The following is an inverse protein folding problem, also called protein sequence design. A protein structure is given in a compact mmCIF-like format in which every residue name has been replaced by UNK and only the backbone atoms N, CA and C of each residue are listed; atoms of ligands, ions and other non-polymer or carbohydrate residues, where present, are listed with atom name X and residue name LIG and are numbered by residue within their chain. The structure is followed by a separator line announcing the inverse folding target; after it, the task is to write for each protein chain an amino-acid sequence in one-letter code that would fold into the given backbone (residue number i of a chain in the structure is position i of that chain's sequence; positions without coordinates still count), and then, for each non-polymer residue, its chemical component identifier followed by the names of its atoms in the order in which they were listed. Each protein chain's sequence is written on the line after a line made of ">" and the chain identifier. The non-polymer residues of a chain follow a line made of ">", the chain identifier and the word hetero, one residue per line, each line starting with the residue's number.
data_IF_371737009126
#
_entry.id   IF_371737009126
#
_cell.length_a   1.000
_cell.length_b   1.000
_cell.length_c   1.000
_cell.angle_alpha   90.00
_cell.angle_beta   90.00
_cell.angle_gamma   90.00
#
_symmetry.space_group_name_H-M   'P 1'
#
loop_
_entity.id
_entity.type
_entity.pdbx_description
1 polymer ?
#
# COMPACT_ATOMS: atom_id res chain seq x y z
N UNK A 1 -14.16 39.69 28.89
CA UNK A 1 -13.58 39.46 28.06
C UNK A 1 -13.29 38.29 26.74
N UNK A 2 -14.73 38.93 25.90
CA UNK A 2 -14.87 37.50 25.28
C UNK A 2 -13.57 37.31 23.91
N UNK A 3 -13.08 36.38 24.15
CA UNK A 3 -11.89 35.83 23.19
C UNK A 3 -12.45 35.71 21.84
N UNK A 4 -11.79 36.52 20.86
CA UNK A 4 -12.01 36.40 19.60
C UNK A 4 -11.90 35.12 18.59
N UNK A 5 -12.46 34.53 18.30
CA UNK A 5 -12.06 33.12 17.82
C UNK A 5 -11.20 33.44 16.42
N UNK A 6 -9.84 32.95 16.54
CA UNK A 6 -9.00 33.14 15.41
C UNK A 6 -9.57 32.13 13.88
N UNK A 7 -9.90 33.67 13.01
CA UNK A 7 -9.63 32.92 11.81
C UNK A 7 -9.37 31.90 11.25
N UNK A 8 -10.29 30.55 10.89
CA UNK A 8 -9.18 29.46 10.58
C UNK A 8 -8.65 29.77 9.67
N UNK A 9 -7.54 29.31 9.54
CA UNK A 9 -6.36 29.87 8.55
C UNK A 9 -6.89 28.86 7.30
N UNK A 10 -7.42 29.46 6.35
CA UNK A 10 -7.64 28.59 4.93
C UNK A 10 -6.27 29.08 4.20
N UNK A 11 -5.63 28.09 4.05
CA UNK A 11 -4.49 28.27 3.28
C UNK A 11 -4.94 28.73 1.99
N UNK A 12 -4.27 29.16 0.97
CA UNK A 12 -4.20 29.57 -0.57
C UNK A 12 -5.84 28.99 -1.25
N UNK A 13 -6.51 30.10 -1.35
CA UNK A 13 -7.52 29.02 -2.02
C UNK A 13 -7.61 28.34 -3.48
N UNK A 14 -8.62 27.70 -3.41
CA UNK A 14 -8.09 26.77 -4.98
C UNK A 14 -8.80 27.76 -5.97
N UNK A 15 -7.87 28.74 -7.27
CA UNK A 15 -8.33 28.90 -8.28
C UNK A 15 -9.33 28.77 -8.95
N UNK A 16 -9.90 27.35 -8.69
CA UNK A 16 -10.71 26.58 -9.65
C UNK A 16 -11.93 25.78 -8.54
N UNK A 17 -12.25 26.68 -7.79
CA UNK A 17 -12.84 26.02 -6.13
C UNK A 17 -12.80 24.49 -6.16
N UNK A 18 -12.29 23.95 -6.80
CA UNK A 18 -12.35 22.43 -6.74
C UNK A 18 -11.19 21.79 -5.76
N UNK A 19 -12.04 20.79 -5.33
CA UNK A 19 -10.95 19.91 -4.17
C UNK A 19 -10.53 18.82 -5.10
N UNK A 20 -8.90 18.53 -4.38
CA UNK A 20 -8.19 17.53 -4.98
C UNK A 20 -8.54 16.49 -4.36
N UNK A 21 -9.26 15.62 -5.53
CA UNK A 21 -9.36 13.73 -4.94
C UNK A 21 -8.33 13.27 -4.38
N UNK A 22 -8.34 13.09 -3.06
CA UNK A 22 -7.22 12.19 -2.68
C UNK A 22 -7.16 11.03 -3.75
N UNK A 23 -5.74 10.54 -4.12
CA UNK A 23 -5.46 9.56 -4.77
C UNK A 23 -5.59 8.46 -4.16
N UNK A 24 -6.67 7.93 -4.43
CA UNK A 24 -6.55 6.38 -3.60
C UNK A 24 -6.08 5.10 -4.33
N UNK A 25 -5.00 4.77 -4.40
CA UNK A 25 -4.22 3.60 -5.00
C UNK A 25 -4.50 1.79 -4.61
N UNK A 26 -5.22 1.12 -4.84
CA UNK A 26 -5.90 0.30 -4.29
C UNK A 26 -4.71 -0.91 -4.87
N UNK A 27 -3.66 -1.42 -4.53
CA UNK A 27 -2.59 -2.05 -4.63
C UNK A 27 -3.11 -3.55 -4.03
N UNK A 28 -3.74 -4.58 -5.02
CA UNK A 28 -3.54 -5.62 -4.50
C UNK A 28 -2.30 -6.51 -4.16
N UNK A 29 -2.40 -6.68 -2.98
CA UNK A 29 -1.02 -7.72 -2.60
C UNK A 29 -1.34 -8.85 -2.49
N UNK A 30 -0.71 -10.03 -2.90
CA UNK A 30 -0.72 -11.43 -2.88
C UNK A 30 0.41 -11.68 -1.10
N UNK A 31 0.08 -12.67 -0.32
CA UNK A 31 0.69 -13.94 0.68
C UNK A 31 1.37 -14.22 -0.12
N UNK A 32 2.34 -14.87 0.61
CA UNK A 32 3.77 -15.72 0.38
C UNK A 32 2.81 -16.98 0.06
N UNK A 33 2.00 -17.55 0.53
CA UNK A 33 1.33 -18.81 0.38
C UNK A 33 0.35 -18.62 -1.07
N UNK A 34 -0.21 -17.27 -1.77
CA UNK A 34 -1.01 -17.42 -2.34
C UNK A 34 0.36 -17.08 -3.65
N UNK A 35 1.18 -16.74 -3.98
CA UNK A 35 2.36 -16.29 -4.46
C UNK A 35 2.76 -18.06 -5.31
N UNK A 36 3.06 -18.76 -4.07
CA UNK A 36 3.28 -20.16 -4.06
C UNK A 36 2.71 -21.17 -5.30
N UNK A 37 1.46 -20.80 -4.21
CA UNK A 37 0.27 -21.35 -5.19
C UNK A 37 0.01 -21.24 -6.50
N UNK A 38 0.20 -19.89 -6.90
CA UNK A 38 0.29 -19.28 -8.24
C UNK A 38 1.20 -20.02 -9.10
N UNK A 39 2.58 -19.89 -8.50
CA UNK A 39 3.46 -20.47 -9.69
C UNK A 39 3.55 -21.97 -9.24
N UNK A 40 3.20 -22.85 -8.46
CA UNK A 40 3.02 -23.93 -8.53
C UNK A 40 2.07 -24.74 -9.97
N UNK A 41 0.56 -23.87 -9.70
CA UNK A 41 -0.21 -24.02 -10.63
C UNK A 41 0.36 -23.58 -12.09
N UNK A 42 1.33 -22.50 -12.42
CA UNK A 42 1.92 -22.13 -13.47
C UNK A 42 2.80 -23.09 -13.82
N UNK A 43 3.42 -23.84 -12.92
CA UNK A 43 4.65 -24.83 -13.61
C UNK A 43 4.02 -26.50 -13.59
N UNK A 44 2.40 -26.55 -12.95
CA UNK A 44 2.01 -27.65 -13.50
C UNK A 44 1.52 -27.95 -14.53
N UNK A 45 0.73 -26.60 -15.23
CA UNK A 45 0.17 -26.64 -16.00
C UNK A 45 0.51 -25.77 -17.22
N UNK A 46 0.24 -24.49 -17.04
CA UNK A 46 0.91 -23.72 -17.91
C UNK A 46 1.10 -22.24 -17.34
N UNK A 47 1.47 -21.04 -17.51
CA UNK A 47 1.90 -19.89 -17.57
C UNK A 47 0.15 -19.32 -17.54
N UNK A 48 -0.38 -19.63 -19.03
CA UNK A 48 -1.45 -19.41 -19.24
C UNK A 48 -2.78 -19.90 -18.25
N UNK A 49 -2.75 -21.22 -18.05
CA UNK A 49 -4.11 -21.42 -17.38
C UNK A 49 -3.86 -20.96 -15.80
N UNK A 50 -2.63 -20.76 -15.85
CA UNK A 50 -2.69 -20.32 -13.88
C UNK A 50 -3.05 -18.60 -14.30
N UNK A 51 -2.73 -17.91 -15.43
CA UNK A 51 -3.41 -16.46 -15.42
C UNK A 51 -5.15 -16.74 -15.57
N UNK A 52 -5.64 -17.32 -16.25
CA UNK A 52 -7.03 -17.26 -16.40
C UNK A 52 -7.41 -17.82 -15.26
N UNK A 53 -6.74 -19.11 -14.41
CA UNK A 53 -7.43 -19.17 -12.97
C UNK A 53 -7.51 -17.65 -11.97
N UNK A 54 -6.33 -17.60 -11.41
CA UNK A 54 -5.63 -16.61 -10.60
C UNK A 54 -5.84 -15.20 -10.94
N UNK A 55 -5.86 -14.90 -12.45
CA UNK A 55 -6.33 -13.36 -13.01
C UNK A 55 -7.15 -13.60 -13.79
N UNK A 56 -8.42 -13.68 -13.50
CA UNK A 56 -9.60 -13.92 -14.60
C UNK A 56 -9.77 -12.12 -15.12
N UNK A 57 -10.16 -12.23 -16.30
CA UNK A 57 -10.91 -11.54 -17.01
C UNK A 57 -9.53 -10.19 -17.54
N UNK A 58 -8.37 -10.63 -16.86
CA UNK A 58 -7.27 -9.57 -17.88
C UNK A 58 -7.25 -9.63 -19.26
N UNK A 59 -7.22 -9.00 -19.78
CA UNK A 59 -6.66 -9.08 -21.02
C UNK A 59 -5.65 -7.71 -21.94
N UNK A 60 -5.09 -7.64 -22.41
CA UNK A 60 -3.86 -6.81 -23.21
C UNK A 60 -2.14 -6.68 -21.62
N UNK A 61 -2.35 -5.24 -21.75
CA UNK A 61 -1.62 -4.66 -21.16
C UNK A 61 -1.43 -5.34 -19.34
N UNK A 62 -2.94 -5.45 -18.84
CA UNK A 62 -2.90 -6.10 -17.69
C UNK A 62 -2.35 -7.60 -17.80
N UNK A 63 -2.75 -8.25 -18.59
CA UNK A 63 -2.40 -9.51 -18.17
C UNK A 63 -0.60 -9.78 -18.30
N UNK A 64 -0.02 -9.00 -19.14
CA UNK A 64 1.04 -9.14 -19.67
C UNK A 64 1.94 -8.75 -18.53
N UNK A 65 1.22 -7.61 -17.63
CA UNK A 65 2.05 -7.46 -16.15
C UNK A 65 1.62 -8.55 -15.23
N UNK A 66 0.84 -9.58 -15.20
CA UNK A 66 0.62 -10.21 -14.51
C UNK A 66 1.29 -11.82 -14.54
N UNK A 67 1.45 -11.54 -15.78
CA UNK A 67 2.22 -12.53 -16.45
C UNK A 67 3.53 -12.66 -15.63
N UNK A 68 4.59 -11.44 -16.16
CA UNK A 68 5.49 -10.87 -15.72
C UNK A 68 5.93 -11.03 -13.93
N UNK A 69 4.82 -10.85 -13.37
CA UNK A 69 4.95 -11.14 -11.77
C UNK A 69 4.75 -12.36 -11.24
N UNK A 70 4.06 -13.33 -11.85
CA UNK A 70 4.34 -14.95 -11.99
C UNK A 70 5.94 -15.28 -12.53
N UNK A 71 6.41 -15.05 -13.35
CA UNK A 71 7.85 -14.71 -13.98
C UNK A 71 9.32 -14.41 -12.70
N UNK A 72 8.90 -13.24 -12.13
CA UNK A 72 9.28 -12.65 -10.95
C UNK A 72 9.05 -13.47 -10.15
N UNK A 73 7.90 -14.02 -9.29
CA UNK A 73 7.80 -14.88 -8.26
C UNK A 73 8.60 -16.43 -8.56
N UNK A 74 8.97 -16.66 -9.73
CA UNK A 74 9.24 -18.09 -10.13
C UNK A 74 10.43 -17.85 -10.08
N UNK A 75 11.35 -16.50 -10.40
CA UNK A 75 12.74 -16.52 -9.73
C UNK A 75 13.35 -16.12 -8.54
N UNK A 76 12.37 -15.96 -7.88
CA UNK A 76 12.75 -15.89 -6.52
C UNK A 76 11.77 -16.71 -5.65
N UNK A 77 12.18 -18.06 -6.44
CA UNK A 77 10.98 -19.32 -5.41
C UNK A 77 11.95 -20.25 -4.45
N UNK A 78 12.88 -20.01 -4.32
CA UNK A 78 13.75 -20.40 -3.29
C UNK A 78 13.18 -19.90 -1.93
N UNK A 79 13.35 -18.39 -1.68
CA UNK A 79 12.76 -17.14 -1.22
C UNK A 79 11.16 -17.61 -0.45
N UNK A 80 10.26 -18.10 -1.60
CA UNK A 80 9.16 -18.28 -1.46
C UNK A 80 8.83 -19.36 -0.67
N UNK A 81 9.86 -20.11 -1.06
CA UNK A 81 9.33 -21.61 0.01
C UNK A 81 10.11 -21.42 1.36
N UNK A 82 11.08 -21.10 1.28
CA UNK A 82 11.33 -20.85 2.70
C UNK A 82 10.71 -19.82 3.71
N UNK A 83 10.32 -18.86 2.91
CA UNK A 83 9.13 -18.00 3.71
C UNK A 83 7.88 -18.74 4.04
N UNK A 84 7.46 -19.91 3.45
CA UNK A 84 6.26 -20.66 3.00
C UNK A 84 6.32 -21.85 4.15
N UNK A 85 6.91 -21.89 4.58
CA UNK A 85 7.54 -23.02 5.44
C UNK A 85 8.02 -22.59 7.16
N UNK A 86 7.62 -21.54 7.01
CA UNK A 86 7.62 -20.92 8.20
C UNK A 86 6.22 -20.78 8.37
N UNK A 87 5.53 -20.61 9.75
CA UNK A 87 4.29 -20.48 10.34
C UNK A 87 3.71 -18.66 9.99
N UNK A 88 4.85 -17.99 10.87
CA UNK A 88 4.76 -16.78 11.44
C UNK A 88 4.76 -15.97 9.66
N UNK A 89 5.34 -16.35 8.21
CA UNK A 89 5.52 -15.42 7.43
C UNK A 89 4.36 -15.89 6.22
N UNK A 90 4.06 -17.40 6.05
CA UNK A 90 3.49 -17.68 4.89
C UNK A 90 2.11 -17.18 4.75
N UNK A 91 1.45 -16.12 5.77
CA UNK A 91 0.22 -14.97 5.21
C UNK A 91 0.66 -13.50 5.02
N UNK A 92 2.13 -13.32 5.51
CA UNK A 92 2.46 -11.60 5.35
C UNK A 92 2.12 -11.59 3.88
N UNK A 93 1.89 -10.61 3.72
CA UNK A 93 1.75 -9.27 2.67
C UNK A 93 2.34 -8.98 2.41
N UNK A 94 3.20 -8.40 1.30
CA UNK A 94 4.31 -7.34 1.22
C UNK A 94 3.87 -5.68 1.96
N UNK A 95 2.41 -5.36 1.56
CA UNK A 95 1.64 -4.26 1.97
C UNK A 95 1.04 -4.58 3.77
N UNK A 96 1.64 -3.97 4.74
CA UNK A 96 0.93 -3.83 5.78
C UNK A 96 -0.64 -3.74 5.91
N UNK A 97 -1.28 -4.06 6.67
CA UNK A 97 -2.33 -2.86 6.64
C UNK A 97 -2.10 -1.77 7.80
N UNK A 98 -3.23 -0.63 7.04
CA UNK A 98 -3.29 1.07 7.50
C UNK A 98 -2.47 0.53 9.27
N UNK A 99 -1.92 1.34 9.54
CA UNK A 99 -1.56 1.15 11.34
C UNK A 99 -0.49 0.11 11.74
N UNK A 100 0.00 -0.14 11.26
CA UNK A 100 1.25 -1.37 11.23
C UNK A 100 2.84 -1.21 11.43
N UNK A 101 3.12 -0.14 10.30
CA UNK A 101 4.09 0.35 10.93
C UNK A 101 4.94 1.34 9.92
N UNK A 102 5.76 2.73 10.75
CA UNK A 102 5.62 3.39 10.31
C UNK A 102 5.62 4.82 10.37
N UNK A 103 4.03 4.59 10.40
CA UNK A 103 3.06 5.85 10.53
C UNK A 103 3.33 5.39 12.32
N UNK A 104 3.44 7.10 12.93
CA UNK A 104 2.62 6.94 13.89
C UNK A 104 1.47 6.99 14.49
N UNK A 105 0.84 6.48 15.86
CA UNK A 105 -0.65 6.68 16.15
C UNK A 105 -1.01 8.27 16.07
N UNK A 106 -2.17 7.99 15.66
CA UNK A 106 -3.09 9.40 15.74
C UNK A 106 -2.47 10.79 16.41
N UNK A 107 -2.71 10.21 17.60
CA UNK A 107 -2.57 11.03 18.49
C UNK A 107 -1.34 11.49 18.79
N UNK A 108 -0.25 10.78 18.28
CA UNK A 108 1.54 10.90 18.03
C UNK A 108 1.56 11.89 16.95
N UNK A 109 1.12 12.20 15.65
CA UNK A 109 0.85 12.93 15.02
C UNK A 109 0.34 13.79 15.29
N UNK A 110 -0.68 14.13 15.93
CA UNK A 110 -1.19 15.54 16.21
C UNK A 110 -0.41 15.82 17.34
N UNK A 111 0.17 15.18 17.86
CA UNK A 111 0.87 15.58 19.21
C UNK A 111 2.09 16.29 18.62
N UNK A 112 2.94 15.71 17.12
CA UNK A 112 4.03 16.43 16.50
C UNK A 112 3.59 17.77 15.94
N UNK A 113 2.33 17.84 15.49
CA UNK A 113 1.96 19.19 14.48
C UNK A 113 1.47 20.05 15.71
N UNK A 114 1.01 19.79 16.74
CA UNK A 114 0.73 20.55 18.15
C UNK A 114 2.21 21.23 18.45
N UNK A 115 3.41 20.39 18.44
CA UNK A 115 4.62 20.90 19.12
C UNK A 115 5.30 21.83 18.01
N UNK A 116 4.95 21.48 16.59
CA UNK A 116 5.75 22.26 15.75
C UNK A 116 4.68 23.73 15.15
N UNK A 117 3.68 23.65 15.61
CA UNK A 117 2.81 25.01 15.75
C UNK A 117 3.43 25.98 16.89
N UNK A 118 4.14 25.15 17.88
CA UNK A 118 4.24 25.78 19.09
C UNK A 118 5.88 26.90 18.88
N UNK A 119 6.59 25.96 18.25
CA UNK A 119 7.56 26.29 17.54
C UNK A 119 7.78 27.41 16.69
N UNK A 120 6.57 27.25 15.88
CA UNK A 120 6.26 28.35 14.68
C UNK A 120 5.67 29.92 15.46
N UNK A 121 5.36 29.36 16.61
CA UNK A 121 4.53 30.92 17.21
C UNK A 121 6.00 31.60 17.99
N UNK A 122 6.88 30.61 18.25
CA UNK A 122 8.38 31.46 18.98
C UNK A 122 9.00 31.94 17.76
N UNK A 123 8.62 31.84 16.63
CA UNK A 123 9.39 32.84 15.30
C UNK A 123 10.52 31.55 14.66
N UNK A 124 10.34 29.99 15.22
CA UNK A 124 11.41 29.01 14.85
C UNK A 124 10.79 28.54 13.46
N UNK A 125 11.53 28.37 12.32
CA UNK A 125 10.74 28.07 11.02
C UNK A 125 10.76 26.48 10.84
#
# INVERSE_FOLDING_TARGET
>A
MARTAHRKATGRPSVKNTIRNKPSYRTKTYSVLNRLCVINAARDDSYNSALDTYFPGLTGTPRKTAWKRIHRWEQNRAVLEAAAAEPSQQHKKSLLPAGTSSTLDVAAEEGLAAWVNELRSEGIP
#
